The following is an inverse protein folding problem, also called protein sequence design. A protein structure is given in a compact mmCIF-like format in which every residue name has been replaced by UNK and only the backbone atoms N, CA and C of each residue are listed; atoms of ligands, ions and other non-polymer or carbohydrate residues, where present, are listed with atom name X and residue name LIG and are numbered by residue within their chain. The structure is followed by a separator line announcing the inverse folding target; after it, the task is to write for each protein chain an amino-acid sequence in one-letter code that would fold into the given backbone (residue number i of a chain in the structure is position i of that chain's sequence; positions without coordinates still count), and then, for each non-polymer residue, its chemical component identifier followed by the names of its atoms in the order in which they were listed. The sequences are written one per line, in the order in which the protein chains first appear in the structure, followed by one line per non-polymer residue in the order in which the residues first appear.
data_IF_220692717515
#
_entry.id   IF_220692717515
#
_cell.length_a   1.000
_cell.length_b   1.000
_cell.length_c   1.000
_cell.angle_alpha   90.00
_cell.angle_beta   90.00
_cell.angle_gamma   90.00
#
_symmetry.space_group_name_H-M   'P 1'
#
loop_
_entity.id
_entity.type
_entity.pdbx_description
1 polymer ?
#
# COMPACT_ATOMS: atom_id res chain seq x y z
N UNK A 1 -10.95 -6.77 35.17
CA UNK A 1 -9.57 -6.23 34.02
C UNK A 1 -10.17 -6.06 32.94
N UNK A 2 -10.86 -4.87 32.06
CA UNK A 2 -11.11 -5.58 30.90
C UNK A 2 -10.28 -5.22 30.14
N UNK A 3 -9.57 -6.04 29.06
CA UNK A 3 -8.63 -5.67 27.93
C UNK A 3 -9.59 -6.04 26.99
N UNK A 4 -10.02 -4.59 26.28
CA UNK A 4 -11.03 -4.25 25.51
C UNK A 4 -10.36 -5.24 24.21
N UNK A 5 -11.87 -5.82 23.85
CA UNK A 5 -11.88 -6.09 22.24
C UNK A 5 -11.05 -5.61 21.22
N UNK A 6 -9.72 -5.58 21.01
CA UNK A 6 -8.91 -4.86 19.54
C UNK A 6 -10.11 -5.35 18.33
N UNK A 7 -10.54 -4.99 17.65
CA UNK A 7 -11.30 -4.97 16.83
C UNK A 7 -10.60 -4.88 15.78
N UNK A 8 -10.06 -6.10 14.93
CA UNK A 8 -9.30 -6.51 14.34
C UNK A 8 -10.05 -6.46 13.50
N UNK A 9 -9.74 -4.71 12.55
CA UNK A 9 -10.06 -4.03 11.19
C UNK A 9 -9.28 -5.52 10.13
N UNK A 10 -10.56 -6.43 9.52
CA UNK A 10 -9.73 -7.11 8.78
C UNK A 10 -8.42 -6.36 8.13
N UNK A 11 -6.82 -7.30 8.12
CA UNK A 11 -6.10 -6.64 7.71
C UNK A 11 -6.62 -7.26 5.73
N UNK A 12 -6.97 -6.35 4.60
CA UNK A 12 -6.79 -6.77 3.74
C UNK A 12 -5.35 -6.83 3.04
N UNK A 13 -5.35 -7.82 2.06
CA UNK A 13 -4.57 -7.83 1.21
C UNK A 13 -4.63 -7.25 -0.19
N UNK A 14 -3.93 -7.08 -1.07
CA UNK A 14 -3.99 -5.96 -2.15
C UNK A 14 -4.82 -7.14 -3.25
N UNK A 15 -5.79 -6.15 -4.01
CA UNK A 15 -7.03 -6.32 -4.96
C UNK A 15 -5.89 -5.48 -6.00
N UNK A 16 -5.78 -5.57 -7.44
CA UNK A 16 -6.03 -4.64 -8.54
C UNK A 16 -7.43 -3.37 -8.34
N UNK A 17 -6.37 -2.22 -8.39
CA UNK A 17 -6.48 -1.48 -8.18
C UNK A 17 -5.95 -0.36 -8.34
N UNK A 18 -6.68 0.95 -7.59
CA UNK A 18 -5.98 2.26 -7.30
C UNK A 18 -5.75 2.22 -5.49
N UNK A 19 -4.85 2.28 -5.29
CA UNK A 19 -4.50 2.95 -3.25
C UNK A 19 -3.15 4.35 -3.34
N UNK A 20 -4.05 5.12 -2.11
CA UNK A 20 -3.15 5.82 -1.52
C UNK A 20 -3.16 5.47 -0.11
N UNK A 21 -2.27 5.45 0.70
CA UNK A 21 -2.04 4.94 1.96
C UNK A 21 -1.93 6.18 2.80
N UNK A 22 -2.64 7.02 3.60
CA UNK A 22 -3.10 8.30 3.65
C UNK A 22 -2.88 7.98 5.54
N UNK A 23 -2.41 7.49 6.44
CA UNK A 23 -2.28 7.40 7.80
C UNK A 23 -0.78 6.45 7.62
N UNK A 24 -0.61 6.40 9.15
CA UNK A 24 0.67 6.05 9.45
C UNK A 24 1.12 4.21 9.54
N UNK A 25 2.12 4.25 9.31
CA UNK A 25 2.31 2.63 9.24
C UNK A 25 2.73 2.17 10.88
N UNK A 26 1.71 0.64 11.08
CA UNK A 26 1.50 0.06 12.29
C UNK A 26 2.08 -0.94 11.66
N UNK A 27 2.86 -1.38 12.52
CA UNK A 27 3.22 -3.18 12.93
C UNK A 27 3.14 -4.28 13.38
N UNK A 28 2.77 -4.89 12.92
CA UNK A 28 1.89 -6.01 13.39
C UNK A 28 3.05 -7.42 13.54
N UNK A 29 2.55 -7.84 14.54
CA UNK A 29 3.58 -9.16 14.76
C UNK A 29 2.82 -11.11 15.02
N UNK A 30 2.20 -10.95 13.73
CA UNK A 30 1.47 -12.27 13.60
C UNK A 30 2.40 -13.52 15.09
N UNK A 31 1.30 -14.14 15.36
CA UNK A 31 1.67 -15.58 16.22
C UNK A 31 2.58 -16.25 15.32
N UNK A 32 3.67 -16.88 16.01
CA UNK A 32 4.04 -17.91 15.20
C UNK A 32 5.16 -17.37 13.96
N UNK A 33 5.08 -15.88 13.59
CA UNK A 33 5.94 -15.57 12.53
C UNK A 33 7.35 -14.74 13.49
N UNK A 34 8.30 -14.84 13.17
CA UNK A 34 8.86 -14.30 13.23
C UNK A 34 9.62 -12.62 12.55
N UNK A 35 9.33 -12.55 11.56
CA UNK A 35 9.40 -11.04 10.90
C UNK A 35 8.08 -10.43 10.84
N UNK A 36 7.88 -9.65 11.46
CA UNK A 36 6.69 -8.42 11.42
C UNK A 36 6.86 -7.88 9.89
N UNK A 37 5.71 -7.33 9.71
CA UNK A 37 4.86 -6.61 8.28
C UNK A 37 4.19 -5.30 9.13
N UNK A 38 3.94 -4.80 8.36
CA UNK A 38 3.65 -3.36 8.22
C UNK A 38 2.50 -3.19 7.36
N UNK A 39 1.76 -2.20 8.00
CA UNK A 39 0.00 -2.20 7.85
C UNK A 39 0.00 -0.57 7.65
N UNK A 40 -0.76 0.12 6.21
CA UNK A 40 -1.25 1.11 6.71
C UNK A 40 -2.99 1.35 6.61
N UNK A 41 -3.18 2.71 6.48
CA UNK A 41 -4.88 2.45 5.98
C UNK A 41 -4.72 3.56 4.97
N UNK A 42 -5.31 2.67 3.71
CA UNK A 42 -5.39 3.48 2.33
C UNK A 42 -7.01 3.60 2.01
N UNK A 43 -6.69 4.26 1.29
CA UNK A 43 -8.28 4.90 0.53
C UNK A 43 -8.32 4.48 -1.01
N UNK A 44 -9.12 3.37 -1.51
CA UNK A 44 -8.37 2.27 -2.22
C UNK A 44 -10.06 2.02 -3.45
N UNK A 45 -9.69 2.33 -4.42
CA UNK A 45 -10.37 1.92 -5.78
C UNK A 45 -9.87 0.43 -6.03
N UNK A 46 -10.75 -0.80 -6.14
CA UNK A 46 -10.64 -2.03 -6.61
C UNK A 46 -11.40 -2.86 -7.29
N UNK A 47 -10.95 -3.58 -8.49
CA UNK A 47 -11.58 -4.31 -9.00
C UNK A 47 -11.91 -5.55 -8.39
N UNK A 48 -13.28 -6.02 -8.40
CA UNK A 48 -13.61 -7.04 -7.70
C UNK A 48 -14.74 -7.99 -9.06
N UNK A 49 -14.20 -9.22 -9.37
CA UNK A 49 -15.26 -9.63 -10.67
C UNK A 49 -16.07 -8.52 -11.87
N UNK A 50 -15.34 -8.00 -11.87
CA UNK A 50 -15.62 -6.73 -13.24
C UNK A 50 -16.50 -5.58 -12.66
N UNK A 51 -16.76 -5.39 -10.65
CA UNK A 51 -17.58 -4.40 -10.57
C UNK A 51 -16.31 -3.80 -9.90
N UNK A 52 -15.88 -2.23 -9.43
CA UNK A 52 -15.09 -1.58 -8.61
C UNK A 52 -16.00 -0.81 -8.22
N UNK A 53 -14.86 -1.28 -6.73
CA UNK A 53 -15.40 -1.10 -5.50
C UNK A 53 -14.61 0.45 -4.81
N UNK A 54 -15.19 0.99 -4.30
CA UNK A 54 -14.69 2.04 -3.37
C UNK A 54 -14.52 2.17 -1.69
N UNK A 55 -13.37 1.69 -1.37
CA UNK A 55 -13.56 1.72 0.26
C UNK A 55 -12.33 2.34 1.06
N UNK A 56 -12.37 2.55 2.54
CA UNK A 56 -11.17 2.55 3.50
C UNK A 56 -10.84 1.71 3.91
N UNK A 57 -9.87 1.19 4.39
CA UNK A 57 -9.36 -0.03 4.65
C UNK A 57 -7.84 0.04 5.25
N UNK A 58 -7.72 -0.96 6.36
CA UNK A 58 -5.93 -1.68 6.28
C UNK A 58 -6.02 -2.52 5.15
N UNK A 59 -4.36 -2.07 5.10
CA UNK A 59 -3.78 -3.05 3.80
C UNK A 59 -2.84 -3.51 4.44
N UNK A 60 -2.06 -4.41 4.14
CA UNK A 60 -0.72 -5.09 4.00
C UNK A 60 0.22 -4.76 3.82
N UNK A 61 0.56 -3.49 3.76
CA UNK A 61 1.35 -2.47 2.41
C UNK A 61 2.74 -3.34 2.19
N UNK A 62 3.05 -3.86 3.42
CA UNK A 62 4.46 -4.46 3.10
C UNK A 62 4.31 -5.44 2.04
N UNK A 63 3.56 -5.86 1.61
CA UNK A 63 3.17 -6.92 0.09
C UNK A 63 3.80 -6.47 -0.92
N UNK A 64 3.73 -5.07 -1.55
CA UNK A 64 4.38 -4.17 -2.19
C UNK A 64 6.13 -4.13 -2.60
N UNK A 65 6.74 -4.64 -1.29
CA UNK A 65 7.96 -4.75 -1.54
C UNK A 65 8.52 -6.14 -1.12
N UNK A 66 7.89 -6.77 -1.22
CA UNK A 66 8.38 -8.26 -0.93
C UNK A 66 9.49 -9.16 -2.27
N UNK A 67 9.92 -10.00 -2.09
CA UNK A 67 10.72 -10.40 -3.11
C UNK A 67 10.03 -10.89 -4.11
N UNK A 68 8.77 -11.24 -3.86
CA UNK A 68 8.00 -11.49 -5.54
C UNK A 68 7.57 -10.34 -6.11
N UNK A 69 7.20 -9.39 -5.52
CA UNK A 69 6.45 -8.17 -5.39
C UNK A 69 7.45 -7.56 -7.00
N UNK A 70 7.09 -6.56 -7.49
CA UNK A 70 7.37 -6.12 -8.90
C UNK A 70 7.33 -4.89 -9.36
N UNK A 71 7.88 -3.26 -9.49
CA UNK A 71 7.42 -2.31 -9.21
C UNK A 71 8.06 -2.35 -11.06
N UNK A 72 6.88 -1.05 -11.31
CA UNK A 72 7.11 -0.38 -12.68
C UNK A 72 7.44 0.92 -11.97
N UNK A 73 8.40 1.47 -13.25
CA UNK A 73 8.83 2.99 -13.19
C UNK A 73 8.14 3.82 -14.33
N UNK A 74 8.27 4.77 -14.62
CA UNK A 74 7.67 5.90 -15.09
C UNK A 74 7.90 5.42 -16.73
N UNK A 75 9.62 5.09 -16.82
CA UNK A 75 9.98 4.80 -18.10
C UNK A 75 9.11 3.58 -18.67
N UNK A 76 8.21 2.51 -17.58
CA UNK A 76 8.00 1.13 -17.54
C UNK A 76 8.92 -0.06 -17.50
N UNK A 77 10.39 0.44 -16.97
CA UNK A 77 11.30 -0.54 -16.57
C UNK A 77 10.60 -1.46 -15.20
N UNK A 78 10.66 -2.50 -15.60
CA UNK A 78 10.80 -3.57 -14.33
C UNK A 78 11.60 -3.66 -13.31
N UNK A 79 11.46 -3.65 -12.05
CA UNK A 79 12.34 -3.74 -10.93
C UNK A 79 11.66 -4.76 -9.65
N UNK A 80 12.56 -5.72 -9.31
CA UNK A 80 12.04 -5.98 -8.25
C UNK A 80 11.72 -5.67 -6.65
N UNK A 81 10.55 -5.60 -6.60
CA UNK A 81 10.47 -4.52 -5.69
C UNK A 81 11.42 -4.56 -4.18
N UNK A 82 11.79 -5.72 -3.87
CA UNK A 82 12.43 -5.89 -2.75
C UNK A 82 13.93 -4.99 -3.01
N UNK A 83 14.07 -4.65 -4.21
CA UNK A 83 16.11 -4.28 -4.42
C UNK A 83 15.15 -2.54 -4.38
N UNK A 84 14.27 -1.95 -3.91
CA UNK A 84 13.45 -0.43 -3.99
C UNK A 84 14.18 0.27 -2.48
N UNK A 85 14.37 -0.83 -1.68
CA UNK A 85 15.39 -0.19 -0.23
C UNK A 85 16.54 -0.77 -0.52
N UNK A 86 17.55 -0.41 1.39
CA UNK A 86 18.59 -0.87 1.19
C UNK A 86 18.68 -1.79 2.03
N UNK A 87 19.39 -2.99 1.62
CA UNK A 87 19.13 -4.20 2.68
C UNK A 87 20.52 -3.69 3.65
N UNK A 88 20.34 -4.22 4.84
CA UNK A 88 21.49 -4.00 5.67
C UNK A 88 22.58 -4.85 5.93
N UNK A 89 23.51 -4.69 5.86
CA UNK A 89 24.89 -5.07 5.65
C UNK A 89 25.01 -6.43 6.85
N UNK A 90 25.54 -7.63 6.00
CA UNK A 90 25.50 -8.94 6.47
C UNK A 90 24.61 -9.40 7.15
N UNK A 91 23.21 -9.62 6.14
CA UNK A 91 21.68 -9.95 6.53
C UNK A 91 21.12 -9.27 7.69
N UNK A 92 21.64 -8.51 8.11
CA UNK A 92 21.38 -7.27 9.48
C UNK A 92 20.33 -8.36 10.48
N UNK A 93 19.88 -7.51 11.43
CA UNK A 93 18.64 -8.08 12.27
C UNK A 93 17.21 -7.75 11.69
N UNK A 94 16.66 -9.11 12.45
CA UNK A 94 15.30 -8.50 12.27
C UNK A 94 14.52 -6.95 12.31
N UNK A 95 15.11 -6.00 13.34
CA UNK A 95 14.85 -5.01 13.43
C UNK A 95 15.50 -3.73 12.61
N UNK A 96 16.64 -4.12 12.00
CA UNK A 96 17.07 -3.43 10.94
C UNK A 96 16.34 -3.68 9.57
N UNK A 97 16.22 -4.40 9.52
CA UNK A 97 15.01 -5.02 8.26
C UNK A 97 13.64 -4.37 8.43
N UNK A 98 13.18 -4.55 9.65
CA UNK A 98 11.56 -3.33 9.66
C UNK A 98 11.97 -1.88 9.68
N UNK A 99 13.26 -1.31 10.13
CA UNK A 99 13.23 -0.21 10.41
C UNK A 99 13.48 0.53 8.94
N UNK A 100 14.05 -0.34 7.61
CA UNK A 100 14.99 0.01 6.47
C UNK A 100 13.32 -0.07 6.00
N UNK A 101 12.53 -0.97 6.11
CA UNK A 101 11.04 -1.15 5.03
C UNK A 101 10.36 0.04 5.65
N UNK A 102 10.23 0.09 6.79
CA UNK A 102 9.69 1.15 7.58
C UNK A 102 10.12 2.95 6.57
N UNK A 103 11.10 2.92 6.88
CA UNK A 103 11.59 3.93 5.97
C UNK A 103 11.04 4.28 4.70
N UNK A 104 11.74 3.04 3.91
CA UNK A 104 11.33 3.38 2.63
C UNK A 104 9.91 3.53 2.21
N UNK A 105 9.02 2.61 3.14
CA UNK A 105 7.00 3.29 2.77
C UNK A 105 6.90 4.61 3.31
N UNK A 106 7.65 4.69 4.22
CA UNK A 106 7.13 6.54 4.96
C UNK A 106 7.95 7.39 3.67
N UNK A 107 9.00 7.59 3.01
CA UNK A 107 9.25 8.37 1.77
C UNK A 107 8.55 7.95 0.73
N UNK A 108 8.69 7.10 0.66
CA UNK A 108 8.31 6.58 -1.41
C UNK A 108 7.28 6.29 -1.42
N UNK A 109 6.14 5.29 -0.48
CA UNK A 109 4.68 4.92 -0.51
C UNK A 109 3.79 5.88 -0.23
N UNK A 110 3.70 6.30 1.47
CA UNK A 110 2.15 7.31 1.97
C UNK A 110 2.92 8.29 1.45
N UNK A 111 1.32 8.38 1.21
CA UNK A 111 0.63 9.68 0.69
C UNK A 111 0.81 9.77 -1.17
N UNK A 112 1.85 8.74 -1.62
CA UNK A 112 1.63 8.87 -3.32
C UNK A 112 0.54 7.75 -3.53
N UNK A 113 0.20 7.75 -4.43
CA UNK A 113 -1.01 7.19 -5.46
C UNK A 113 -0.39 6.07 -6.08
N UNK A 114 -0.53 5.33 -6.03
CA UNK A 114 -0.59 3.74 -6.80
C UNK A 114 -0.92 3.01 -7.45
N UNK A 115 -1.25 2.43 -8.54
CA UNK A 115 -1.74 1.11 -9.14
C UNK A 115 -0.94 -0.01 -9.12
N UNK A 116 -1.91 -0.91 -8.28
CA UNK A 116 -1.49 -2.42 -8.69
C UNK A 116 -2.50 -3.29 -9.92
N UNK A 117 -1.14 -3.89 -10.83
CA UNK A 117 -1.64 -3.88 -12.14
C UNK A 117 -2.31 -5.37 -12.04
N UNK A 118 -1.32 -6.28 -11.13
CA UNK A 118 -1.38 -7.61 -11.18
C UNK A 118 -0.99 -7.80 -10.03
N UNK A 119 -1.59 -9.30 -9.80
CA UNK A 119 -1.09 -9.60 -8.62
C UNK A 119 -0.88 -11.45 -9.14
N UNK A 120 0.52 -11.91 -8.59
CA UNK A 120 0.79 -13.20 -8.59
C UNK A 120 0.30 -14.12 -7.64
N UNK A 121 0.08 -15.51 -8.00
CA UNK A 121 -0.72 -16.74 -6.75
C UNK A 121 0.36 -16.87 -5.90
N UNK A 122 1.85 -16.42 -6.13
CA UNK A 122 2.77 -16.38 -4.79
C UNK A 122 2.98 -15.10 -3.87
N UNK A 123 1.44 -14.50 -3.96
CA UNK A 123 1.19 -13.08 -3.28
C UNK A 123 2.32 -11.95 -3.89
N UNK A 124 2.54 -12.05 -5.12
CA UNK A 124 3.56 -11.04 -5.69
C UNK A 124 2.90 -9.81 -6.04
N UNK A 125 3.21 -8.75 -6.01
CA UNK A 125 1.69 -7.87 -5.95
C UNK A 125 3.01 -6.77 -7.33
N UNK A 126 2.21 -6.64 -8.26
CA UNK A 126 3.22 -5.59 -9.51
C UNK A 126 2.24 -4.00 -9.76
N UNK A 127 3.23 -3.29 -9.47
CA UNK A 127 2.50 -2.01 -8.95
C UNK A 127 3.60 -0.70 -9.45
N UNK A 128 2.93 0.21 -9.24
CA UNK A 128 3.58 1.70 -10.16
C UNK A 128 2.74 2.60 -10.03
N UNK A 129 3.63 3.72 -9.83
CA UNK A 129 3.20 5.18 -9.31
C UNK A 129 2.03 5.88 -10.11
N UNK A 130 1.00 6.26 -9.46
CA UNK A 130 0.08 6.65 -10.31
C UNK A 130 -0.33 8.52 -9.99
N UNK A 131 -0.74 9.46 -11.14
CA UNK A 131 -0.37 10.47 -10.10
C UNK A 131 -1.90 10.89 -9.55
N UNK A 132 -1.58 12.04 -8.00
CA UNK A 132 -3.15 12.67 -7.49
C UNK A 132 -4.34 12.22 -8.98
N UNK A 133 -4.14 13.52 -10.06
CA UNK A 133 -5.67 13.45 -10.87
C UNK A 133 -5.62 12.13 -11.48
N UNK A 134 -4.75 11.09 -11.26
CA UNK A 134 -5.05 9.91 -11.94
C UNK A 134 -6.03 9.16 -10.98
N UNK A 135 -5.91 8.78 -9.91
CA UNK A 135 -6.15 8.79 -8.49
C UNK A 135 -7.87 9.25 -8.12
N UNK A 136 -7.68 10.38 -7.91
CA UNK A 136 -9.17 11.56 -8.23
C UNK A 136 -10.11 10.72 -9.27
N UNK A 137 -9.83 10.45 -10.06
CA UNK A 137 -11.02 9.89 -11.37
C UNK A 137 -11.62 8.70 -10.26
N UNK A 138 -12.90 9.30 -10.29
CA UNK A 138 -13.86 8.39 -10.02
C UNK A 138 -14.58 7.46 -11.32
N UNK A 139 -14.25 5.75 -11.10
CA UNK A 139 -15.24 5.61 -12.26
C UNK A 139 -16.62 5.83 -11.77
N UNK A 140 -17.59 5.91 -12.82
CA UNK A 140 -19.63 5.95 -12.79
C UNK A 140 -19.42 4.35 -12.62
N UNK A 141 -20.75 4.08 -11.81
CA UNK A 141 -21.26 3.09 -11.03
C UNK A 141 -20.48 2.29 -10.19
N UNK A 142 -19.50 2.85 -9.60
CA UNK A 142 -18.68 2.39 -8.14
C UNK A 142 -19.77 2.06 -7.20
N UNK A 143 -19.51 0.62 -6.49
CA UNK A 143 -19.98 0.53 -5.11
C UNK A 143 -19.13 0.81 -4.00
N UNK A 144 -19.50 2.11 -3.27
CA UNK A 144 -18.80 2.74 -2.26
C UNK A 144 -19.21 2.40 -0.84
N UNK A 145 -18.10 2.45 -0.17
CA UNK A 145 -18.42 2.10 1.35
C UNK A 145 -19.08 3.40 2.05
N UNK A 146 -19.45 3.63 3.07
CA UNK A 146 -19.81 4.68 4.08
C UNK A 146 -18.22 5.41 4.31
N UNK A 147 -17.35 5.17 3.99
CA UNK A 147 -15.93 5.60 4.33
C UNK A 147 -15.41 6.36 2.91
N UNK A 148 -15.49 5.52 2.05
CA UNK A 148 -15.20 6.37 0.71
C UNK A 148 -16.16 7.32 0.68
N UNK A 149 -17.99 7.33 0.81
CA UNK A 149 -18.41 8.42 0.10
C UNK A 149 -17.93 9.87 1.20
N UNK A 150 -17.40 9.85 2.60
CA UNK A 150 -16.65 10.97 2.87
C UNK A 150 -15.33 11.57 2.15
N UNK A 151 -14.47 10.53 1.41
CA UNK A 151 -13.78 10.85 0.91
C UNK A 151 -13.75 11.59 -0.85
N UNK A 152 -14.63 11.38 -1.18
CA UNK A 152 -15.67 11.41 -2.27
C UNK A 152 -16.29 13.01 -2.03
N UNK A 153 -16.94 13.25 -0.85
CA UNK A 153 -17.97 14.74 -0.72
C UNK A 153 -16.27 15.45 -0.46
N UNK A 154 -15.04 15.41 0.32
CA UNK A 154 -14.43 15.70 0.68
C UNK A 154 -13.20 15.81 -0.23
N UNK A 155 -13.20 15.60 -1.54
CA UNK A 155 -11.57 15.20 -2.22
C UNK A 155 -10.90 16.86 -2.53
N UNK A 156 -11.64 17.74 -2.45
CA UNK A 156 -10.13 18.47 -2.38
C UNK A 156 -9.60 18.74 -1.00
N UNK A 157 -10.15 18.36 -0.01
CA UNK A 157 -9.26 18.27 0.70
C UNK A 157 -7.82 17.28 1.33
N UNK A 158 -8.29 16.33 0.32
CA UNK A 158 -6.78 15.27 0.64
C UNK A 158 -5.61 15.64 -0.39
N UNK A 159 -4.37 15.95 -0.14
CA UNK A 159 -3.79 16.42 -0.44
C UNK A 159 -2.84 14.65 -0.89
N UNK A 160 -2.53 14.49 -1.95
CA UNK A 160 -1.34 13.45 -2.58
C UNK A 160 -0.20 14.09 -3.55
N UNK A 161 0.93 13.83 -2.88
CA UNK A 161 1.72 13.64 -3.04
C UNK A 161 2.25 12.94 -4.94
N UNK A 162 2.68 13.61 -5.95
CA UNK A 162 2.94 13.55 -6.45
C UNK A 162 4.35 12.86 -6.75
N UNK A 163 4.83 11.55 -7.12
CA UNK A 163 5.79 10.63 -6.68
C UNK A 163 7.21 11.07 -6.58
N UNK A 164 7.65 10.59 -5.61
CA UNK A 164 8.96 10.58 -5.23
C UNK A 164 10.20 11.70 -6.19
N UNK A 165 10.75 12.50 -5.83
CA UNK A 165 11.48 13.28 -6.68
C UNK A 165 13.00 13.09 -6.92
N UNK A 166 13.17 11.59 -5.94
CA UNK A 166 14.36 10.89 -5.79
C UNK A 166 13.88 9.02 -6.41
N UNK A 167 14.75 8.95 -7.20
CA UNK A 167 14.76 7.40 -6.97
C UNK A 167 14.87 6.79 -5.68
N UNK A 168 14.07 5.78 -5.42
CA UNK A 168 14.20 4.54 -4.40
C UNK A 168 15.56 4.19 -4.99
N UNK A 169 16.31 3.57 -3.40
CA UNK A 169 17.95 3.29 -3.42
C UNK A 169 18.23 2.14 -4.15
#
# INVERSE_FOLDING_TARGET
MSSKDQNSASILSFQKGRYVFTDHLEEVHPEGVTVPFLTAKAILMVSDDGLIKGDVATVKISDLILKQSTFIDDDGKVIEAHKLYVWPRNLGSTKEWTANKQEFLNEFVLNFPIEVISLDESNGVTWKYITPENFKKIPEGMDVSASFKDYVEHQNEYFFLRRPLKEPK
#
